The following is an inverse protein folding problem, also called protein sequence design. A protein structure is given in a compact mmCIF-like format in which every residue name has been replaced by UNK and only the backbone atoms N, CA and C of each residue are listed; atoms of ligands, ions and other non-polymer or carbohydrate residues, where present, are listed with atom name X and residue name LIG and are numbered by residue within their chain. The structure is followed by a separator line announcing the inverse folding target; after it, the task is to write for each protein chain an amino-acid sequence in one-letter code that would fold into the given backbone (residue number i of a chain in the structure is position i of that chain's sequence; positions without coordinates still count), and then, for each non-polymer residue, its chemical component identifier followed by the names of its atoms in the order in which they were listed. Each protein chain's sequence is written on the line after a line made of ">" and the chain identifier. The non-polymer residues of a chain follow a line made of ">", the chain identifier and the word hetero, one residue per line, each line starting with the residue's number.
data_IF_845343141554
#
_entry.id   IF_845343141554
#
_cell.length_a   1.000
_cell.length_b   1.000
_cell.length_c   1.000
_cell.angle_alpha   90.00
_cell.angle_beta   90.00
_cell.angle_gamma   90.00
#
_symmetry.space_group_name_H-M   'P 1'
#
loop_
_entity.id
_entity.type
_entity.pdbx_description
1 polymer ?
#
# COMPACT_ATOMS: atom_id res chain seq x y z
N UNK A 1 -75.32 4.28 -1.21
CA UNK A 1 -75.30 2.56 -0.79
C UNK A 1 -74.30 2.54 -0.25
N UNK A 2 -74.52 2.39 1.67
CA UNK A 2 -74.91 1.71 2.03
C UNK A 2 -74.90 -0.09 2.04
N UNK A 3 -73.94 -0.32 3.15
CA UNK A 3 -73.93 -1.78 4.18
C UNK A 3 -72.50 -1.48 5.28
N UNK A 4 -73.54 -0.97 6.48
CA UNK A 4 -72.65 -2.18 7.59
C UNK A 4 -72.69 -3.28 7.69
N UNK A 5 -71.67 -3.72 7.95
CA UNK A 5 -71.38 -4.72 8.85
C UNK A 5 -70.24 -4.75 10.33
N UNK A 6 -70.71 -4.42 11.40
CA UNK A 6 -70.75 -4.61 13.00
C UNK A 6 -69.80 -5.95 12.73
N UNK A 7 -69.01 -6.17 14.11
CA UNK A 7 -68.69 -6.54 15.63
C UNK A 7 -68.76 -7.87 15.61
N UNK A 8 -67.60 -8.24 16.21
CA UNK A 8 -67.94 -8.93 17.35
C UNK A 8 -66.46 -8.97 18.67
N UNK A 9 -66.65 -8.37 19.64
CA UNK A 9 -65.88 -8.65 21.05
C UNK A 9 -66.29 -9.94 21.20
N UNK A 10 -64.55 -10.47 21.70
CA UNK A 10 -64.51 -11.64 22.46
C UNK A 10 -63.22 -11.49 23.07
N UNK A 11 -63.53 -11.08 24.46
CA UNK A 11 -62.73 -11.52 25.66
C UNK A 11 -62.56 -12.86 25.78
N UNK A 12 -61.23 -13.13 25.84
CA UNK A 12 -60.65 -14.74 26.69
C UNK A 12 -59.37 -13.72 27.24
N UNK A 13 -60.09 -14.08 28.87
CA UNK A 13 -58.58 -13.96 29.65
C UNK A 13 -57.84 -14.81 30.49
N UNK A 14 -56.78 -14.73 30.76
CA UNK A 14 -55.74 -15.20 31.44
C UNK A 14 -55.23 -16.69 30.55
N UNK A 15 -54.31 -17.07 31.48
CA UNK A 15 -53.59 -17.01 32.35
C UNK A 15 -51.57 -16.58 32.11
N UNK A 16 -51.39 -15.78 33.42
CA UNK A 16 -50.11 -15.34 33.21
C UNK A 16 -49.02 -16.59 33.51
N UNK A 17 -48.03 -16.30 32.54
CA UNK A 17 -46.43 -17.66 32.90
C UNK A 17 -46.11 -16.91 32.48
N UNK A 18 -45.03 -16.62 33.64
CA UNK A 18 -43.52 -15.70 33.42
C UNK A 18 -42.82 -16.64 32.72
N UNK A 19 -41.87 -16.32 32.15
CA UNK A 19 -40.96 -16.93 31.45
C UNK A 19 -39.67 -15.85 31.19
N UNK A 20 -38.84 -16.06 32.96
CA UNK A 20 -38.23 -15.20 33.07
C UNK A 20 -37.02 -15.49 31.56
N UNK A 21 -37.24 -14.94 30.21
CA UNK A 21 -35.39 -14.91 29.28
C UNK A 21 -34.58 -14.57 29.90
N UNK A 22 -33.55 -14.65 30.57
CA UNK A 22 -32.26 -14.26 30.39
C UNK A 22 -31.46 -13.53 29.26
N UNK A 23 -31.61 -12.56 28.93
CA UNK A 23 -30.52 -12.06 27.98
C UNK A 23 -29.44 -12.10 28.10
N UNK A 24 -28.43 -13.00 27.78
CA UNK A 24 -27.06 -12.82 28.25
C UNK A 24 -26.85 -12.50 26.85
N UNK A 25 -26.32 -10.91 27.45
CA UNK A 25 -25.69 -9.79 26.13
C UNK A 25 -24.23 -10.54 26.18
N UNK A 26 -23.93 -11.27 25.13
CA UNK A 26 -22.79 -11.41 24.65
C UNK A 26 -21.77 -9.78 24.03
N UNK A 27 -20.91 -9.01 25.16
CA UNK A 27 -20.67 -8.52 24.51
C UNK A 27 -19.11 -8.96 23.51
N UNK A 28 -19.44 -8.33 22.55
CA UNK A 28 -18.33 -8.68 21.68
C UNK A 28 -17.42 -7.47 21.56
N UNK A 29 -16.66 -7.59 22.52
CA UNK A 29 -15.23 -6.75 22.66
C UNK A 29 -14.68 -6.58 20.90
N UNK A 30 -15.23 -5.99 20.05
CA UNK A 30 -14.45 -5.25 18.90
C UNK A 30 -13.17 -4.64 19.43
N UNK A 31 -12.19 -5.56 18.74
CA UNK A 31 -10.39 -5.23 19.04
C UNK A 31 -10.70 -4.52 17.54
N UNK A 32 -10.79 -3.04 18.36
CA UNK A 32 -10.41 -1.63 17.04
C UNK A 32 -8.73 -2.01 16.92
N UNK A 33 -8.18 -3.65 16.08
CA UNK A 33 -6.83 -2.67 15.36
C UNK A 33 -6.77 -1.27 15.04
N UNK A 34 -6.26 -0.35 15.81
CA UNK A 34 -5.87 0.78 15.84
C UNK A 34 -4.73 0.32 14.64
N UNK A 35 -4.59 0.50 13.07
CA UNK A 35 -3.96 0.78 12.23
C UNK A 35 -3.20 1.74 12.57
N UNK A 36 -2.05 1.79 13.00
CA UNK A 36 -1.33 3.24 13.35
C UNK A 36 -1.01 3.80 11.64
N UNK A 37 -1.00 4.82 11.61
CA UNK A 37 -0.72 5.66 10.51
C UNK A 37 0.98 5.26 10.59
N UNK A 38 1.49 5.02 9.42
CA UNK A 38 3.26 4.76 8.85
C UNK A 38 4.34 5.70 9.76
N UNK A 39 4.92 5.79 10.32
CA UNK A 39 6.16 6.82 10.42
C UNK A 39 6.22 7.85 9.21
N UNK A 40 6.22 8.77 9.58
CA UNK A 40 6.44 9.86 7.98
C UNK A 40 8.06 9.40 7.71
N UNK A 41 8.81 9.25 9.02
CA UNK A 41 10.44 9.08 8.74
C UNK A 41 10.63 7.40 8.80
N UNK A 42 9.93 6.60 8.39
CA UNK A 42 10.23 4.98 8.16
C UNK A 42 10.26 4.99 6.92
N UNK A 43 11.43 3.99 6.32
CA UNK A 43 11.88 4.26 5.35
C UNK A 43 10.87 3.25 4.99
N UNK A 44 10.01 3.36 3.59
CA UNK A 44 9.35 2.80 2.73
C UNK A 44 9.60 1.71 2.04
N UNK A 45 9.37 0.26 2.07
CA UNK A 45 10.41 -0.49 1.48
C UNK A 45 8.64 -1.30 0.81
N UNK A 46 9.56 -1.43 -0.70
CA UNK A 46 9.13 -2.55 -1.87
C UNK A 46 9.72 -3.98 -1.93
N UNK A 47 9.78 -4.59 -1.69
CA UNK A 47 10.00 -6.20 -2.10
C UNK A 47 9.28 -6.62 -3.80
N UNK A 48 9.97 -7.13 -4.09
CA UNK A 48 9.75 -7.52 -5.17
C UNK A 48 9.56 -8.99 -5.44
N UNK A 49 10.42 -9.42 -4.21
CA UNK A 49 10.44 -11.31 -4.23
C UNK A 49 11.23 -12.33 -4.97
N UNK A 50 11.91 -11.96 -6.03
CA UNK A 50 12.33 -12.51 -7.01
C UNK A 50 13.82 -12.78 -6.86
N UNK A 51 14.08 -11.64 -5.90
CA UNK A 51 16.13 -12.50 -6.12
C UNK A 51 16.19 -11.65 -4.37
N UNK A 52 18.17 -11.38 -4.57
CA UNK A 52 18.73 -10.99 -3.21
C UNK A 52 18.85 -9.41 -2.94
N UNK A 53 18.97 -9.00 -4.39
CA UNK A 53 19.53 -7.63 -4.60
C UNK A 53 18.64 -6.21 -4.02
N UNK A 54 19.67 -5.36 -3.70
CA UNK A 54 18.40 -3.98 -3.21
C UNK A 54 19.18 -2.99 -4.06
N UNK A 55 18.00 -2.02 -3.54
CA UNK A 55 18.86 -0.22 -4.27
C UNK A 55 17.61 0.45 -3.28
N UNK A 56 18.59 1.28 -2.50
CA UNK A 56 18.10 2.28 -1.65
C UNK A 56 18.10 4.36 -2.29
N UNK A 57 17.16 4.50 -2.39
CA UNK A 57 16.77 5.66 -2.89
C UNK A 57 17.04 7.15 -1.93
N UNK A 58 17.92 8.28 -2.24
CA UNK A 58 16.92 9.45 -1.45
C UNK A 58 17.22 10.18 -3.07
N UNK A 59 16.04 11.03 -2.76
CA UNK A 59 15.43 11.77 -3.88
C UNK A 59 15.45 13.30 -2.96
N UNK A 60 16.14 14.00 -4.09
CA UNK A 60 15.95 15.79 -3.78
C UNK A 60 15.76 16.20 -4.76
N UNK A 61 15.39 17.31 -4.11
CA UNK A 61 15.05 19.07 -5.51
C UNK A 61 16.52 19.30 -5.55
N UNK A 62 16.39 20.01 -7.36
CA UNK A 62 17.53 21.01 -7.40
C UNK A 62 18.27 21.43 -6.33
N UNK A 63 17.59 21.98 -4.83
CA UNK A 63 18.13 22.93 -4.17
C UNK A 63 18.57 22.33 -2.83
N UNK A 64 18.50 20.86 -3.17
CA UNK A 64 19.11 19.55 -2.33
C UNK A 64 18.22 19.44 -1.07
N UNK A 65 16.68 19.80 -1.19
CA UNK A 65 16.02 19.35 0.02
C UNK A 65 15.23 18.12 -0.40
N UNK A 66 15.33 17.40 0.71
CA UNK A 66 14.54 15.64 0.43
C UNK A 66 13.14 16.38 -0.32
N UNK A 67 12.39 15.50 -1.23
CA UNK A 67 11.29 15.15 -1.67
C UNK A 67 10.18 13.94 -0.94
N UNK A 68 9.23 14.18 -0.52
CA UNK A 68 8.25 13.52 0.20
C UNK A 68 7.35 13.20 -0.91
N UNK A 69 7.03 12.00 -0.55
CA UNK A 69 6.09 10.86 -1.56
C UNK A 69 6.31 11.61 -3.34
N UNK A 70 7.64 11.62 -3.11
CA UNK A 70 7.98 11.07 -4.81
C UNK A 70 8.01 9.75 -4.87
N UNK A 71 7.58 9.75 -6.20
CA UNK A 71 7.06 7.91 -7.19
C UNK A 71 8.33 8.00 -7.61
N UNK A 72 9.10 6.50 -7.37
CA UNK A 72 9.97 6.07 -7.92
C UNK A 72 9.24 4.18 -8.67
N UNK A 73 9.56 4.90 -9.73
CA UNK A 73 9.06 3.20 -10.43
C UNK A 73 10.26 1.79 -11.11
N UNK A 74 10.25 1.14 -11.16
CA UNK A 74 10.80 0.09 -12.06
C UNK A 74 10.69 -1.01 -12.87
N UNK A 75 10.61 -1.53 -14.19
CA UNK A 75 10.35 -2.02 -14.49
C UNK A 75 11.39 -3.21 -14.57
N UNK A 76 11.12 -4.56 -14.27
CA UNK A 76 12.05 -5.51 -14.34
C UNK A 76 11.97 -6.81 -15.26
N UNK A 77 12.58 -6.87 -16.28
CA UNK A 77 12.27 -8.38 -17.06
C UNK A 77 13.15 -9.12 -16.79
N UNK A 78 13.24 -10.58 -16.10
CA UNK A 78 13.63 -11.46 -15.68
C UNK A 78 13.56 -12.90 -15.78
N UNK A 79 14.20 -13.83 -15.39
CA UNK A 79 13.63 -14.94 -15.65
C UNK A 79 14.37 -16.02 -16.78
N UNK A 80 13.46 -17.02 -17.49
CA UNK A 80 14.50 -17.27 -18.38
C UNK A 80 13.87 -16.72 -19.53
N UNK A 81 15.03 -16.62 -20.09
CA UNK A 81 14.73 -15.66 -21.78
C UNK A 81 13.97 -13.88 -21.26
N UNK A 82 13.70 -14.06 -19.98
CA UNK A 82 13.60 -12.65 -19.77
C UNK A 82 12.10 -12.34 -19.70
N UNK A 83 11.56 -13.37 -20.18
CA UNK A 83 9.65 -13.70 -20.22
C UNK A 83 8.79 -13.15 -19.40
N UNK A 84 9.54 -13.00 -18.12
CA UNK A 84 8.86 -13.03 -16.89
C UNK A 84 8.65 -11.37 -16.61
N UNK A 85 7.72 -10.63 -16.30
CA UNK A 85 8.06 -9.13 -16.00
C UNK A 85 7.46 -8.85 -14.34
N UNK A 86 7.70 -7.96 -14.10
CA UNK A 86 7.56 -7.31 -12.78
C UNK A 86 7.57 -5.78 -12.76
N UNK A 87 6.71 -4.75 -12.32
CA UNK A 87 6.20 -3.50 -12.31
C UNK A 87 6.48 -3.15 -11.06
N UNK A 88 7.52 -2.96 -10.02
CA UNK A 88 7.32 -1.82 -8.96
C UNK A 88 7.03 -0.35 -8.63
N UNK A 89 6.22 -0.27 -7.72
CA UNK A 89 6.37 1.41 -7.39
C UNK A 89 6.31 1.38 -5.81
N UNK A 90 6.96 2.89 -5.58
CA UNK A 90 7.00 2.95 -4.49
C UNK A 90 7.41 4.69 -4.01
N UNK A 91 6.19 4.99 -2.78
CA UNK A 91 6.69 6.78 -2.48
C UNK A 91 7.68 6.80 -1.66
N UNK A 92 8.19 7.98 -1.60
CA UNK A 92 9.64 8.61 -0.92
C UNK A 92 9.04 9.00 0.43
N UNK A 93 10.09 8.93 1.67
CA UNK A 93 9.50 9.43 2.75
C UNK A 93 9.44 10.50 2.94
N UNK A 94 9.80 11.30 4.12
CA UNK A 94 9.60 12.75 4.68
C UNK A 94 11.33 13.39 4.41
N UNK A 95 12.46 12.12 4.77
CA UNK A 95 13.77 12.13 4.19
C UNK A 95 14.06 12.01 2.86
N UNK A 96 12.96 12.05 2.48
CA UNK A 96 13.35 11.46 0.18
C UNK A 96 13.40 10.47 0.29
N UNK A 97 13.94 9.16 1.04
CA UNK A 97 14.14 7.88 0.77
C UNK A 97 13.19 7.10 0.42
N UNK A 98 13.42 5.67 -0.13
CA UNK A 98 13.07 4.28 -0.15
C UNK A 98 13.88 3.62 -0.42
N UNK A 99 13.11 2.66 -0.48
CA UNK A 99 13.76 1.07 -0.65
C UNK A 99 13.32 -0.04 -1.23
N UNK A 100 13.70 -0.31 -2.84
CA UNK A 100 13.30 -1.64 -3.34
C UNK A 100 14.54 -3.12 -2.42
N UNK A 101 13.84 -3.83 -2.38
CA UNK A 101 14.50 -5.54 -1.64
C UNK A 101 14.22 -6.71 -3.10
N UNK A 102 14.54 -7.87 -2.89
CA UNK A 102 13.76 -8.57 -3.80
C UNK A 102 14.11 -8.49 -5.36
N UNK A 103 15.34 -7.61 -5.56
CA UNK A 103 15.19 -7.70 -7.48
C UNK A 103 16.66 -9.02 -7.41
N UNK A 104 16.10 -9.30 -8.97
CA UNK A 104 17.26 -10.30 -9.23
C UNK A 104 18.54 -10.14 -9.66
N UNK A 105 19.65 -10.88 -9.28
CA UNK A 105 21.00 -10.57 -9.70
C UNK A 105 21.23 -10.51 -11.72
N UNK A 106 20.44 -11.16 -11.89
CA UNK A 106 20.30 -11.22 -14.07
C UNK A 106 19.00 -10.68 -13.94
N UNK A 107 19.03 -9.62 -15.00
CA UNK A 107 17.98 -8.59 -15.16
C UNK A 107 18.15 -8.44 -17.04
N UNK A 108 17.50 -8.29 -17.93
CA UNK A 108 17.51 -7.62 -18.98
C UNK A 108 18.33 -5.89 -19.09
N UNK A 109 19.50 -6.10 -19.76
CA UNK A 109 20.00 -4.36 -19.77
C UNK A 109 19.52 -3.43 -18.74
N UNK A 110 20.10 -4.43 -17.47
CA UNK A 110 19.84 -3.25 -16.33
C UNK A 110 18.39 -3.03 -16.02
N UNK A 111 18.74 -2.00 -14.65
CA UNK A 111 17.19 -1.43 -14.20
C UNK A 111 17.21 -0.41 -14.62
N UNK A 112 16.26 0.91 -15.41
CA UNK A 112 15.87 2.32 -14.77
C UNK A 112 15.24 2.61 -14.35
N UNK A 113 15.48 2.85 -13.21
CA UNK A 113 14.49 3.35 -12.15
C UNK A 113 14.27 4.96 -12.79
N UNK A 114 12.93 5.05 -12.65
CA UNK A 114 11.90 6.56 -12.92
C UNK A 114 11.61 7.28 -11.65
N UNK A 115 12.26 8.24 -10.71
CA UNK A 115 11.66 9.27 -9.93
C UNK A 115 10.30 10.04 -10.36
N UNK A 116 9.80 10.26 -10.26
CA UNK A 116 8.61 11.73 -10.37
C UNK A 116 8.28 12.29 -9.33
N UNK A 117 8.30 13.28 -9.56
CA UNK A 117 7.24 14.34 -8.65
C UNK A 117 6.08 15.81 -9.67
N UNK A 118 5.23 15.24 -9.48
CA UNK A 118 4.40 16.75 -10.78
C UNK A 118 5.32 16.76 -11.90
N UNK A 119 5.71 17.53 -12.30
CA UNK A 119 6.46 17.89 -13.84
C UNK A 119 8.27 17.39 -13.35
N UNK A 120 8.58 16.82 -12.93
CA UNK A 120 9.84 16.95 -12.35
C UNK A 120 10.17 15.48 -12.30
N UNK A 121 11.02 15.03 -13.05
CA UNK A 121 11.89 13.61 -13.09
C UNK A 121 13.50 13.24 -12.78
N UNK A 122 13.59 12.15 -12.57
CA UNK A 122 14.97 11.71 -12.31
C UNK A 122 15.12 10.41 -12.91
N UNK A 123 16.19 10.28 -13.13
CA UNK A 123 16.54 8.31 -13.80
C UNK A 123 17.53 7.84 -13.02
N UNK A 124 17.65 6.85 -12.56
CA UNK A 124 18.68 5.97 -11.85
C UNK A 124 18.93 4.19 -13.14
N UNK A 125 20.18 4.92 -13.29
CA UNK A 125 20.35 3.19 -13.97
C UNK A 125 21.23 2.42 -12.45
N UNK A 126 20.78 0.81 -12.87
CA UNK A 126 21.50 -0.07 -12.32
C UNK A 126 21.69 -1.19 -12.83
N UNK A 127 23.03 -2.10 -12.62
CA UNK A 127 23.21 -3.05 -12.94
C UNK A 127 23.47 -3.88 -11.81
N UNK A 128 22.31 -4.72 -11.20
CA UNK A 128 22.41 -5.71 -9.84
C UNK A 128 23.18 -7.16 -10.59
N UNK A 129 23.91 -7.45 -11.39
CA UNK A 129 24.54 -8.17 -11.86
C UNK A 129 26.37 -7.85 -11.01
N UNK A 130 26.12 -6.64 -11.21
CA UNK A 130 27.85 -5.63 -10.53
C UNK A 130 28.03 -4.94 -9.69
N UNK A 131 26.54 -4.48 -9.09
CA UNK A 131 25.96 -4.23 -7.97
C UNK A 131 25.02 -4.78 -7.03
N UNK A 132 25.01 -5.86 -6.31
CA UNK A 132 23.82 -6.35 -5.67
C UNK A 132 22.83 -5.53 -5.11
N UNK A 133 23.73 -4.54 -3.71
CA UNK A 133 23.02 -3.54 -2.92
C UNK A 133 23.84 -1.74 -3.43
N UNK A 134 23.30 -1.73 -3.75
CA UNK A 134 23.64 -0.28 -4.53
C UNK A 134 22.64 0.85 -3.96
N UNK A 135 22.99 1.91 -4.09
CA UNK A 135 22.37 3.45 -3.63
C UNK A 135 22.76 4.31 -4.60
N UNK A 136 21.17 5.08 -4.26
CA UNK A 136 21.37 6.59 -5.40
C UNK A 136 21.28 7.20 -4.71
N UNK A 137 21.67 9.08 -5.31
CA UNK A 137 21.02 10.59 -4.52
C UNK A 137 20.52 10.63 -6.10
N UNK A 138 19.39 10.79 -5.63
CA UNK A 138 18.77 11.41 -7.54
C UNK A 138 18.16 13.04 -7.06
N UNK A 139 18.30 13.69 -8.23
CA UNK A 139 17.76 15.17 -8.09
C UNK A 139 16.71 14.78 -9.18
N UNK A 140 15.51 16.03 -8.75
CA UNK A 140 14.43 16.02 -9.57
C UNK A 140 15.05 17.51 -10.11
N UNK A 141 14.69 16.84 -11.73
CA UNK A 141 14.57 18.50 -12.71
C UNK A 141 13.11 18.44 -13.53
N UNK A 142 12.74 19.74 -13.80
CA UNK A 142 11.65 20.02 -14.69
C UNK A 142 12.43 19.38 -15.24
N UNK A 143 11.08 18.73 -16.44
CA UNK A 143 11.36 17.79 -17.97
C UNK A 143 11.32 19.16 -18.78
N UNK A 144 12.12 19.37 -20.04
CA UNK A 144 11.91 20.20 -20.81
C UNK A 144 10.63 20.46 -21.68
#
# INVERSE_FOLDING_TARGET
>A
MSMHMKSNFSTRVLPLTLLAVALSVAAFSQSTATSAAPDPKSVPVVDGGIGTCSADFTVNDANGAPVYAAKIKVHIAYGFMYLHKLDLEIGTNADGKARFTGIPERVKHGLYFEASEGDRTAEAFDDPATTCKNQFTVVLRKKP
#
